data_IF_398310256304
#
_entry.id   IF_398310256304
#
_cell.length_a   1.000
_cell.length_b   1.000
_cell.length_c   1.000
_cell.angle_alpha   90.00
_cell.angle_beta   90.00
_cell.angle_gamma   90.00
#
_symmetry.space_group_name_H-M   'P 1'
#
loop_
_entity.id
_entity.type
_entity.pdbx_description
1 polymer ?
#
# COMPACT_ATOMS: atom_id res chain seq x y z
N UNK A 1 -10.72 -3.05 -5.85
CA UNK A 1 -10.03 -3.43 -4.33
C UNK A 1 -10.38 -5.06 -4.35
N UNK A 2 -11.01 -6.22 -4.09
CA UNK A 2 -11.32 -7.14 -4.05
C UNK A 2 -10.74 -8.56 -4.95
N UNK A 3 -11.03 -7.80 -6.43
CA UNK A 3 -10.15 -8.53 -7.44
C UNK A 3 -8.35 -8.01 -7.63
N UNK A 4 -8.06 -7.14 -7.23
CA UNK A 4 -6.99 -6.80 -6.95
C UNK A 4 -6.05 -7.73 -5.33
N UNK A 5 -6.60 -7.56 -4.51
CA UNK A 5 -6.33 -8.72 -3.52
C UNK A 5 -6.28 -10.03 -4.00
N UNK A 6 -7.19 -10.64 -4.47
CA UNK A 6 -7.09 -11.99 -5.01
C UNK A 6 -5.66 -11.93 -5.61
N UNK A 7 -5.61 -11.13 -6.96
CA UNK A 7 -4.35 -11.61 -7.75
C UNK A 7 -3.14 -11.59 -6.55
N UNK A 8 -3.50 -11.03 -5.37
CA UNK A 8 -2.18 -11.27 -4.77
C UNK A 8 -1.68 -12.91 -3.94
N UNK A 9 -2.95 -13.57 -3.76
CA UNK A 9 -2.63 -14.53 -3.12
C UNK A 9 -2.17 -15.29 -4.53
N UNK A 10 -1.93 -15.33 -5.78
CA UNK A 10 -1.45 -15.86 -6.72
C UNK A 10 0.14 -15.24 -6.99
N UNK A 11 0.82 -14.45 -5.87
CA UNK A 11 1.95 -13.98 -6.27
C UNK A 11 2.82 -15.18 -5.78
N UNK A 12 3.98 -14.95 -5.97
CA UNK A 12 5.24 -15.62 -5.45
C UNK A 12 6.07 -14.21 -4.77
N UNK A 13 5.17 -14.11 -3.52
CA UNK A 13 5.83 -13.48 -2.64
C UNK A 13 7.55 -13.11 -2.94
N UNK A 14 8.35 -13.93 -2.49
CA UNK A 14 9.47 -14.42 -2.43
C UNK A 14 10.06 -14.17 -3.59
N UNK A 15 9.94 -14.50 -4.96
CA UNK A 15 10.11 -13.54 -6.05
C UNK A 15 9.90 -12.30 -6.10
N UNK A 16 9.16 -11.70 -5.71
CA UNK A 16 9.12 -10.02 -5.65
C UNK A 16 9.97 -9.88 -4.86
N UNK A 17 10.21 -10.12 -3.37
CA UNK A 17 10.99 -9.51 -2.74
C UNK A 17 12.61 -9.41 -3.06
N UNK A 18 12.84 -10.44 -3.37
CA UNK A 18 14.16 -11.03 -4.08
C UNK A 18 14.76 -9.76 -5.21
N UNK A 19 13.55 -8.90 -6.10
CA UNK A 19 13.24 -8.22 -6.54
C UNK A 19 13.18 -8.82 -8.30
N UNK A 20 12.81 -8.02 -8.95
CA UNK A 20 12.46 -8.58 -10.48
C UNK A 20 13.86 -8.60 -11.45
N UNK A 21 14.24 -9.47 -12.63
CA UNK A 21 14.76 -9.19 -13.62
C UNK A 21 15.31 -7.83 -14.05
N UNK A 22 16.67 -7.63 -14.44
CA UNK A 22 17.23 -6.61 -14.96
C UNK A 22 15.97 -6.32 -16.01
N UNK A 23 15.55 -5.01 -16.20
CA UNK A 23 14.39 -3.97 -16.85
C UNK A 23 14.68 -4.05 -18.41
N UNK A 24 13.71 -4.76 -19.21
CA UNK A 24 13.64 -4.64 -20.59
C UNK A 24 14.44 -5.57 -21.09
N UNK A 25 14.74 -6.74 -19.95
CA UNK A 25 15.21 -8.19 -20.57
C UNK A 25 14.19 -9.14 -20.55
N UNK A 26 14.11 -10.04 -21.60
CA UNK A 26 13.05 -11.32 -22.15
C UNK A 26 12.86 -11.92 -20.59
N UNK A 27 13.90 -11.79 -19.44
CA UNK A 27 13.22 -12.42 -18.34
C UNK A 27 12.62 -11.72 -17.47
N UNK A 28 12.58 -10.41 -17.44
CA UNK A 28 11.74 -9.83 -16.73
C UNK A 28 10.49 -9.53 -17.20
N UNK A 29 10.06 -9.71 -18.65
CA UNK A 29 8.84 -9.61 -19.37
C UNK A 29 8.25 -11.18 -18.83
N UNK A 30 8.95 -12.43 -19.26
CA UNK A 30 8.69 -13.72 -18.64
C UNK A 30 8.28 -13.57 -17.05
N UNK A 31 8.95 -12.66 -16.39
CA UNK A 31 8.75 -12.79 -14.46
C UNK A 31 7.41 -12.07 -14.61
N UNK A 32 7.02 -10.42 -15.20
CA UNK A 32 5.53 -10.04 -15.44
C UNK A 32 4.66 -10.88 -15.81
N UNK A 33 4.81 -11.57 -16.65
CA UNK A 33 3.60 -12.57 -17.80
C UNK A 33 3.19 -13.44 -16.80
N UNK A 34 3.96 -14.27 -15.89
CA UNK A 34 3.96 -14.99 -14.97
C UNK A 34 2.31 -14.16 -13.87
N UNK A 35 2.04 -13.17 -13.60
CA UNK A 35 1.22 -12.69 -12.56
C UNK A 35 0.53 -11.91 -13.50
N UNK A 36 0.79 -11.73 -14.93
CA UNK A 36 -0.14 -11.10 -15.91
C UNK A 36 -0.35 -9.63 -15.48
N UNK A 37 1.22 -9.05 -15.27
CA UNK A 37 1.61 -7.55 -15.12
C UNK A 37 1.69 -7.28 -16.68
N UNK A 38 1.60 -5.84 -16.69
CA UNK A 38 1.75 -5.18 -17.51
C UNK A 38 3.16 -4.50 -16.93
N UNK A 39 4.26 -4.07 -17.54
CA UNK A 39 4.99 -2.96 -16.51
C UNK A 39 4.82 -1.50 -17.64
N UNK A 40 4.62 -0.68 -16.83
CA UNK A 40 4.65 0.64 -17.21
C UNK A 40 6.02 1.64 -17.33
N UNK A 41 6.64 1.02 -16.62
CA UNK A 41 7.93 1.63 -16.36
C UNK A 41 9.02 0.56 -16.19
N UNK A 42 10.36 0.80 -16.32
CA UNK A 42 11.19 -0.16 -16.03
C UNK A 42 12.65 0.45 -16.31
N UNK A 43 12.63 1.64 -15.75
CA UNK A 43 13.86 2.41 -15.05
C UNK A 43 14.57 2.39 -13.66
N UNK A 44 13.47 3.53 -12.73
CA UNK A 44 14.05 3.87 -11.41
C UNK A 44 12.81 3.16 -10.59
N UNK A 45 11.66 3.03 -10.65
CA UNK A 45 10.62 2.87 -10.14
C UNK A 45 9.67 1.72 -11.08
N UNK A 46 9.79 0.60 -10.52
CA UNK A 46 8.72 -0.26 -11.22
C UNK A 46 7.36 0.03 -11.26
N UNK A 47 7.10 0.07 -12.03
CA UNK A 47 5.17 0.42 -12.10
C UNK A 47 4.84 -0.52 -13.03
N UNK A 48 3.55 -1.41 -12.78
CA UNK A 48 2.88 -2.22 -13.32
C UNK A 48 1.14 -2.46 -13.34
N UNK A 49 0.79 -2.28 -14.50
CA UNK A 49 -1.05 -2.23 -14.29
C UNK A 49 -1.09 -3.98 -14.32
N UNK A 50 -1.86 -4.17 -13.42
CA UNK A 50 -2.37 -5.66 -13.13
C UNK A 50 -3.37 -6.40 -14.03
N UNK A 51 -4.16 -7.76 -13.61
CA UNK A 51 -5.05 -7.98 -14.52
C UNK A 51 -6.33 -7.75 -14.23
N UNK A 52 -6.36 -7.02 -13.59
CA UNK A 52 -8.08 -6.20 -12.46
C UNK A 52 -7.65 -4.77 -13.17
N UNK A 53 -7.01 -4.36 -13.72
CA UNK A 53 -6.67 -3.09 -14.36
C UNK A 53 -6.13 -2.00 -13.40
N UNK A 54 -5.66 -2.36 -11.87
CA UNK A 54 -4.68 -1.96 -10.68
C UNK A 54 -3.58 -1.57 -11.20
N UNK A 55 -2.99 -0.42 -11.05
CA UNK A 55 -1.74 0.02 -11.22
C UNK A 55 -1.05 -0.05 -9.65
N UNK A 56 0.36 -0.99 -9.75
CA UNK A 56 1.23 -0.88 -8.72
C UNK A 56 2.63 -0.49 -8.88
N UNK A 57 3.13 0.11 -7.69
CA UNK A 57 4.47 0.81 -7.66
C UNK A 57 5.19 -0.09 -6.86
N UNK A 58 6.34 -0.05 -7.32
CA UNK A 58 7.40 -0.68 -6.42
C UNK A 58 8.41 0.14 -5.74
N UNK A 59 9.02 -0.46 -4.43
CA UNK A 59 9.42 0.83 -3.72
C UNK A 59 10.75 -0.49 -3.17
N UNK A 60 12.16 0.14 -3.71
CA UNK A 60 13.20 -1.27 -2.93
C UNK A 60 13.74 -0.25 -1.99
N UNK A 61 15.28 -1.11 -1.38
CA UNK A 61 15.40 -0.21 -0.02
C UNK A 61 17.02 0.83 -0.28
N UNK A 62 17.21 0.59 -1.87
CA UNK A 62 17.86 1.83 -2.28
C UNK A 62 17.97 2.71 -3.07
N UNK A 63 16.56 2.94 -3.26
CA UNK A 63 16.62 4.13 -4.36
C UNK A 63 16.53 3.68 -5.73
N UNK A 64 16.40 2.34 -6.82
CA UNK A 64 16.62 2.78 -8.10
C UNK A 64 17.16 1.55 -8.35
N UNK A 65 17.08 0.08 -8.15
CA UNK A 65 18.31 -1.02 -8.18
C UNK A 65 17.03 -2.13 -8.48
N UNK A 66 15.23 -2.26 -7.97
CA UNK A 66 14.32 -2.83 -7.58
C UNK A 66 14.69 -4.00 -6.59
N UNK A 67 16.24 -3.99 -5.93
CA UNK A 67 16.35 -5.03 -5.14
C UNK A 67 17.18 -4.73 -3.96
N UNK A 68 16.71 -5.08 -2.57
CA UNK A 68 15.26 -6.34 -2.28
C UNK A 68 14.49 -4.69 -2.69
N UNK A 69 13.14 -5.55 -3.28
CA UNK A 69 11.99 -4.33 -2.85
C UNK A 69 11.25 -4.89 -1.19
N UNK A 70 11.21 -3.56 -1.11
CA UNK A 70 10.66 -3.51 0.42
C UNK A 70 9.45 -3.25 0.33
N UNK A 71 8.08 -2.59 -0.68
CA UNK A 71 7.01 -2.30 -0.40
C UNK A 71 6.44 -2.57 -1.50
N UNK A 72 5.31 -2.64 -2.11
CA UNK A 72 4.76 -2.51 -3.12
C UNK A 72 3.28 -2.01 -2.75
N UNK A 73 2.66 -0.66 -3.06
CA UNK A 73 1.51 -0.03 -3.63
C UNK A 73 0.99 0.40 -4.02
N UNK A 74 -0.54 0.16 -3.99
CA UNK A 74 -1.77 0.09 -4.96
C UNK A 74 -2.69 1.44 -4.44
N UNK A 75 -3.08 2.61 -5.30
CA UNK A 75 -4.06 3.48 -4.69
C UNK A 75 -5.28 3.12 -5.18
N UNK A 76 -6.58 2.46 -4.48
CA UNK A 76 -7.06 1.66 -4.30
C UNK A 76 -8.73 2.79 -4.91
N UNK A 77 -8.22 3.70 -4.34
CA UNK A 77 -9.29 4.81 -4.26
C UNK A 77 -9.07 6.72 -3.87
N UNK A 78 -8.87 7.29 -4.88
CA UNK A 78 -8.93 8.97 -4.40
C UNK A 78 -10.41 9.54 -4.83
N UNK A 79 -10.35 10.86 -4.01
CA UNK A 79 -11.35 11.75 -4.03
C UNK A 79 -10.70 13.23 -3.71
N UNK A 80 -10.39 14.59 -4.51
CA UNK A 80 -9.92 15.70 -4.39
C UNK A 80 -11.39 17.17 -4.67
N UNK A 81 -10.78 17.57 -3.74
CA UNK A 81 -11.93 19.12 -4.19
C UNK A 81 -11.53 20.14 -4.91
N UNK A 82 -12.11 20.36 -5.51
CA UNK A 82 -11.65 21.09 -6.76
C UNK A 82 -11.48 23.08 -6.27
N UNK A 83 -12.10 23.08 -5.06
CA UNK A 83 -12.25 24.32 -4.05
C UNK A 83 -12.26 23.98 -2.57
N UNK A 84 -11.71 24.28 -1.54
CA UNK A 84 -11.70 24.80 -0.31
C UNK A 84 -12.94 25.05 0.45
N UNK A 85 -13.43 24.98 -0.14
CA UNK A 85 -15.24 24.92 0.50
C UNK A 85 -16.02 23.87 0.51
N UNK A 86 -15.41 22.59 -0.45
CA UNK A 86 -15.72 21.52 -0.55
C UNK A 86 -14.43 20.29 0.20
N UNK A 87 -14.18 20.55 1.30
CA UNK A 87 -13.50 19.63 1.65
C UNK A 87 -13.63 19.35 2.75
N UNK A 88 -15.02 19.80 3.40
CA UNK A 88 -16.07 18.46 4.22
C UNK A 88 -16.79 17.75 3.18
N UNK A 89 -16.79 17.76 2.07
CA UNK A 89 -17.67 17.06 1.61
C UNK A 89 -16.54 15.60 1.25
N UNK A 90 -15.13 16.22 0.75
CA UNK A 90 -14.14 14.95 0.92
C UNK A 90 -14.55 14.39 1.77
N UNK A 91 -14.01 14.84 3.20
CA UNK A 91 -14.17 14.43 4.21
C UNK A 91 -15.06 13.10 4.82
N UNK A 92 -16.35 14.01 4.32
CA UNK A 92 -17.47 13.18 4.57
C UNK A 92 -17.30 11.74 3.68
N UNK A 93 -17.17 12.21 2.33
CA UNK A 93 -17.14 11.07 1.27
C UNK A 93 -16.11 9.96 1.90
N UNK A 94 -14.94 10.47 2.15
CA UNK A 94 -13.64 9.25 2.26
C UNK A 94 -14.20 8.39 3.68
N UNK A 95 -14.79 8.88 4.53
CA UNK A 95 -15.32 8.69 5.91
C UNK A 95 -16.46 7.58 5.70
N UNK A 96 -17.41 7.46 4.57
CA UNK A 96 -18.53 6.59 3.89
C UNK A 96 -17.51 5.89 3.32
N UNK A 97 -16.97 6.00 2.84
CA UNK A 97 -16.08 5.25 1.65
C UNK A 97 -14.96 4.39 2.80
N UNK A 98 -14.64 4.29 3.41
CA UNK A 98 -13.62 3.28 3.94
C UNK A 98 -14.24 2.06 4.51
N UNK A 99 -15.37 1.74 5.19
CA UNK A 99 -16.26 0.63 5.67
C UNK A 99 -16.41 -0.40 4.32
N UNK A 100 -16.16 -0.10 3.24
CA UNK A 100 -16.61 -0.50 1.70
C UNK A 100 -15.11 -1.41 1.26
N UNK A 101 -14.45 -0.65 1.86
CA UNK A 101 -12.58 -1.07 1.38
C UNK A 101 -12.40 -1.85 2.21
N UNK A 102 -12.50 -1.49 3.69
CA UNK A 102 -12.40 -2.30 4.75
C UNK A 102 -12.74 -4.18 4.49
N UNK A 103 -14.35 -3.88 3.90
CA UNK A 103 -15.19 -4.66 4.05
C UNK A 103 -14.32 -5.84 2.90
N UNK A 104 -14.33 -5.09 1.95
CA UNK A 104 -13.35 -5.60 1.15
C UNK A 104 -12.19 -6.46 0.86
N UNK A 105 -11.23 -5.74 1.65
CA UNK A 105 -10.01 -6.81 1.83
C UNK A 105 -10.19 -7.48 3.10
N UNK A 106 -11.22 -7.19 3.93
CA UNK A 106 -11.85 -8.58 5.14
C UNK A 106 -12.14 -9.38 4.24
N UNK A 107 -12.91 -9.50 2.93
CA UNK A 107 -13.41 -10.70 2.45
C UNK A 107 -12.55 -11.40 1.94
N UNK A 108 -11.35 -11.19 1.46
CA UNK A 108 -9.69 -11.90 0.79
C UNK A 108 -8.88 -11.86 1.70
N UNK A 109 -8.59 -10.78 3.14
CA UNK A 109 -7.46 -11.11 3.84
C UNK A 109 -7.81 -11.93 5.14
N UNK A 110 -9.09 -12.23 4.86
CA UNK A 110 -9.40 -12.23 6.73
C UNK A 110 -9.93 -10.95 8.14
N UNK A 111 -10.11 -11.84 9.15
CA UNK A 111 -9.70 -10.72 10.04
C UNK A 111 -8.48 -9.98 9.98
N UNK A 112 -8.50 -8.31 10.31
CA UNK A 112 -7.14 -7.89 10.10
C UNK A 112 -6.61 -8.11 11.19
N UNK A 113 -5.49 -7.87 11.81
CA UNK A 113 -4.73 -7.98 13.39
C UNK A 113 -5.29 -6.84 14.16
N UNK A 114 -5.22 -5.42 13.59
CA UNK A 114 -5.97 -4.08 13.89
C UNK A 114 -6.35 -3.37 12.98
N UNK A 115 -7.24 -2.84 13.62
CA UNK A 115 -8.10 -1.73 12.66
C UNK A 115 -8.43 -0.35 13.48
N UNK A 116 -8.30 0.54 13.62
CA UNK A 116 -8.96 2.00 14.28
C UNK A 116 -8.30 3.45 13.57
N UNK A 117 -8.24 4.13 14.35
CA UNK A 117 -8.35 6.20 13.85
C UNK A 117 -6.79 6.49 14.48
N UNK A 118 -6.22 7.06 13.55
CA UNK A 118 -4.68 7.90 13.83
C UNK A 118 -4.24 8.38 15.17
N UNK A 119 -5.63 8.41 15.89
CA UNK A 119 -5.74 8.93 17.41
C UNK A 119 -5.76 7.77 18.51
N UNK A 120 -5.77 6.36 18.45
CA UNK A 120 -6.14 5.73 18.82
C UNK A 120 -5.10 4.91 19.83
N UNK A 121 -5.21 4.91 21.30
CA UNK A 121 -4.28 4.78 22.36
C UNK A 121 -3.21 3.78 22.10
N UNK A 122 -4.33 2.52 21.58
CA UNK A 122 -3.20 0.81 21.27
C UNK A 122 -3.02 0.79 19.88
N UNK A 123 -2.62 2.06 18.79
CA UNK A 123 -2.24 2.18 17.74
C UNK A 123 -0.77 1.20 17.78
N UNK A 124 -1.07 0.01 16.55
CA UNK A 124 0.17 -0.87 15.95
C UNK A 124 1.45 -0.31 16.20
N UNK A 125 3.05 -0.08 17.26
CA UNK A 125 3.99 -0.02 16.36
C UNK A 125 4.34 -0.94 14.86
N UNK A 126 5.48 -0.21 14.04
CA UNK A 126 5.44 -1.16 13.19
C UNK A 126 7.00 -2.07 13.32
N UNK A 127 6.50 -3.49 12.78
CA UNK A 127 7.39 -4.45 13.01
C UNK A 127 8.72 -3.83 12.69
N UNK A 128 9.28 -3.12 11.40
CA UNK A 128 9.97 -2.34 10.70
C UNK A 128 9.97 -1.36 10.59
N UNK A 129 11.19 -0.55 11.15
CA UNK A 129 11.06 1.00 10.72
C UNK A 129 10.35 1.86 9.44
N UNK A 130 9.12 2.42 9.07
CA UNK A 130 8.88 2.73 7.69
C UNK A 130 7.78 1.98 7.55
N UNK A 131 7.16 0.48 7.65
CA UNK A 131 6.03 0.10 7.16
C UNK A 131 4.96 1.00 7.28
N UNK A 132 4.80 1.72 8.28
CA UNK A 132 3.58 3.07 8.79
C UNK A 132 4.39 4.15 9.62
N UNK A 133 3.88 5.19 9.51
CA UNK A 133 4.62 6.05 10.29
C UNK A 133 4.08 5.79 11.83
N UNK A 134 5.15 6.56 12.37
CA UNK A 134 5.07 6.20 14.28
C UNK A 134 4.08 7.04 15.11
N UNK A 135 4.08 7.13 16.01
CA UNK A 135 3.27 8.15 16.98
C UNK A 135 3.01 9.31 16.95
N UNK A 136 4.68 10.14 16.62
CA UNK A 136 4.93 11.27 16.76
C UNK A 136 4.27 12.13 15.63
N UNK A 137 4.34 11.04 14.29
CA UNK A 137 4.53 11.76 12.79
C UNK A 137 2.40 11.38 12.70
N UNK A 138 2.33 10.55 13.13
CA UNK A 138 0.65 10.31 13.24
C UNK A 138 -0.18 11.45 13.87
N UNK A 139 0.27 11.70 14.87
CA UNK A 139 -0.20 12.94 16.05
C UNK A 139 -0.44 14.18 15.52
N UNK A 140 0.90 14.43 14.90
CA UNK A 140 0.69 15.50 14.15
C UNK A 140 0.27 15.59 12.49
N UNK A 141 0.41 14.92 11.83
CA UNK A 141 0.21 14.80 10.58
C UNK A 141 -1.55 14.24 10.84
N UNK A 142 -2.21 13.46 11.21
CA UNK A 142 -3.36 12.74 11.25
C UNK A 142 -3.52 12.10 10.34
N UNK A 143 -2.02 10.96 10.22
CA UNK A 143 -2.17 10.33 8.77
C UNK A 143 -1.34 8.93 9.26
N UNK A 144 -1.65 7.53 8.68
CA UNK A 144 -2.66 7.44 8.44
C UNK A 144 -4.56 8.08 9.18
N UNK A 145 -5.77 8.54 8.70
CA UNK A 145 -6.59 8.76 9.04
C UNK A 145 -7.34 7.37 9.68
N UNK A 146 -7.34 6.78 8.91
CA UNK A 146 -8.15 5.40 8.99
C UNK A 146 -7.32 4.22 8.90
N UNK A 147 -6.79 3.14 9.47
CA UNK A 147 -5.96 2.57 9.68
C UNK A 147 -6.64 0.99 9.73
N UNK A 148 -6.08 -0.34 8.84
CA UNK A 148 -6.22 -1.47 9.13
C UNK A 148 -4.69 -2.58 8.78
N UNK A 149 -4.32 -3.28 9.45
CA UNK A 149 -3.00 -4.10 9.04
C UNK A 149 -3.52 -5.49 9.07
N UNK A 150 -2.62 -6.74 8.29
CA UNK A 150 -2.49 -8.34 8.44
C UNK A 150 -0.97 -8.45 8.85
N UNK A 151 -1.06 -8.73 9.82
CA UNK A 151 0.26 -9.76 9.89
C UNK A 151 -0.15 -10.83 8.88
N UNK A 152 1.46 -11.40 8.54
CA UNK A 152 1.78 -12.80 8.04
C UNK A 152 1.14 -13.96 8.56
N UNK A 153 0.55 -14.60 8.17
CA UNK A 153 0.15 -15.96 9.06
C UNK A 153 1.15 -17.06 9.44
N UNK A 154 2.19 -17.01 8.47
CA UNK A 154 3.34 -17.40 8.83
C UNK A 154 2.83 -18.93 7.73
N UNK A 155 2.25 -19.66 6.96
CA UNK A 155 1.94 -20.59 6.61
C UNK A 155 3.18 -20.88 5.50
N UNK A 156 3.50 -19.91 4.33
CA UNK A 156 4.35 -19.51 3.70
C UNK A 156 5.54 -18.57 3.54
N UNK A 157 7.04 -19.06 3.03
CA UNK A 157 8.04 -18.18 3.43
C UNK A 157 7.66 -16.66 2.47
N UNK A 158 7.93 -15.47 2.76
CA UNK A 158 7.65 -14.21 2.25
C UNK A 158 6.48 -13.76 2.33
N UNK A 159 5.62 -14.71 3.01
CA UNK A 159 3.87 -13.93 3.00
C UNK A 159 3.92 -12.04 3.62
N UNK A 160 3.45 -11.36 3.37
CA UNK A 160 3.43 -9.82 3.28
C UNK A 160 2.95 -9.46 4.78
N UNK A 161 3.57 -8.25 5.17
CA UNK A 161 2.50 -7.69 5.45
C UNK A 161 1.74 -7.26 4.86
N UNK A 162 0.25 -6.58 5.30
CA UNK A 162 -0.65 -5.89 4.60
C UNK A 162 -1.06 -4.97 4.96
N UNK A 163 -1.17 -3.54 4.99
CA UNK A 163 -1.56 -2.15 5.42
C UNK A 163 -2.83 -1.65 4.13
N UNK A 164 -4.31 -1.40 5.22
CA UNK A 164 -4.83 -0.61 4.25
C UNK A 164 -5.27 0.57 4.70
N UNK A 165 -4.72 2.01 4.39
CA UNK A 165 -4.59 3.14 4.98
C UNK A 165 -5.50 3.77 4.02
N UNK A 166 -6.25 4.99 5.03
CA UNK A 166 -6.75 6.16 4.17
C UNK A 166 -5.95 7.22 5.10
N UNK A 167 -5.22 8.23 3.78
CA UNK A 167 -4.65 9.27 3.67
C UNK A 167 -5.74 10.41 3.82
N UNK A 168 -5.91 12.01 4.65
CA UNK A 168 -6.12 12.74 4.15
C UNK A 168 -4.99 13.88 4.26
N UNK A 169 -5.30 14.58 3.39
CA UNK A 169 -4.30 15.70 3.09
C UNK A 169 -4.47 16.61 4.57
N UNK A 170 -3.11 17.66 4.14
CA UNK A 170 -3.78 18.61 4.80
C UNK A 170 -4.36 19.65 4.78
N UNK A 171 -4.31 19.99 4.04
CA UNK A 171 -5.44 20.88 3.23
C UNK A 171 -6.67 21.03 3.47
N UNK A 172 -7.43 19.39 3.86
CA UNK A 172 -8.54 19.58 3.93
C UNK A 172 -9.20 19.82 5.26
N UNK A 173 -7.80 20.36 6.12
CA UNK A 173 -8.22 20.82 7.62
C UNK A 173 -8.01 22.23 7.50
N UNK A 174 -7.74 22.70 6.30
CA UNK A 174 -7.95 24.33 6.11
C UNK A 174 -8.64 24.97 5.11
N UNK A 175 -8.88 26.27 5.44
CA UNK A 175 -9.71 27.23 4.45
C UNK A 175 -9.39 27.31 3.34
N UNK A 176 -8.21 27.15 2.76
CA UNK A 176 -7.51 28.33 2.03
C UNK A 176 -7.26 27.22 0.27
N UNK A 177 -7.14 26.01 1.03
CA UNK A 177 -6.76 25.30 -0.43
C UNK A 177 -7.71 24.09 -0.27
N UNK A 178 -7.73 23.14 -1.61
CA UNK A 178 -8.44 21.71 -1.60
C UNK A 178 -7.39 21.19 -1.96
N UNK A 179 -8.48 20.18 -0.30
CA UNK A 179 -7.30 18.73 -0.21
C UNK A 179 -8.06 17.79 -0.81
N UNK A 180 -7.45 17.02 -0.74
CA UNK A 180 -8.09 15.31 -1.13
C UNK A 180 -8.10 13.87 0.37
N UNK A 181 -8.69 12.71 0.10
CA UNK A 181 -7.90 11.66 0.25
C UNK A 181 -8.20 10.48 -0.29
N UNK A 182 -7.27 9.76 -0.41
CA UNK A 182 -6.73 8.39 -0.72
C UNK A 182 -6.75 7.39 0.19
N UNK A 183 -7.24 5.70 -0.73
CA UNK A 183 -7.50 4.69 0.08
C UNK A 183 -6.40 4.21 -0.98
N UNK A 184 -5.51 3.16 0.27
CA UNK A 184 -4.03 2.65 -0.37
C UNK A 184 -4.14 1.34 0.34
N UNK A 185 -3.64 0.64 -0.73
CA UNK A 185 -3.54 -0.64 0.04
C UNK A 185 -1.81 -0.64 0.06
N UNK A 186 -0.95 -0.90 0.96
CA UNK A 186 0.50 -1.31 0.52
C UNK A 186 1.19 -2.42 1.51
N UNK A 187 1.84 -3.21 0.71
CA UNK A 187 2.14 -4.57 0.83
C UNK A 187 3.80 -4.40 1.75
N UNK A 188 4.30 -4.50 2.33
CA UNK A 188 5.56 -5.19 2.96
C UNK A 188 5.91 -5.71 3.21
N UNK A 189 7.28 -6.40 2.35
CA UNK A 189 8.03 -7.27 2.41
C UNK A 189 8.56 -8.08 4.15
N UNK A 190 8.44 -9.06 4.71
CA UNK A 190 8.82 -9.51 5.88
C UNK A 190 10.47 -9.08 6.44
N UNK A 191 10.64 -8.85 7.49
CA UNK A 191 12.06 -8.23 7.72
C UNK A 191 13.13 -9.04 7.27
N UNK A 192 12.95 -10.38 7.36
CA UNK A 192 13.99 -11.67 6.59
C UNK A 192 14.69 -10.90 5.34
N UNK A 193 13.77 -10.52 4.35
CA UNK A 193 13.99 -9.92 2.45
C UNK A 193 14.60 -9.00 2.74
N UNK A 194 14.54 -7.99 3.88
CA UNK A 194 15.08 -6.37 4.04
C UNK A 194 16.83 -6.65 4.64
N UNK A 195 16.80 -7.47 5.55
CA UNK A 195 18.53 -7.50 6.34
C UNK A 195 19.33 -8.48 5.47
N UNK A 196 18.50 -8.98 4.06
CA UNK A 196 19.85 -9.87 3.66
C UNK A 196 20.96 -9.32 2.56
N UNK A 197 21.57 -7.96 2.95
CA UNK A 197 22.18 -7.37 2.55
C UNK A 197 23.10 -6.31 3.30
N UNK A 198 22.66 -6.48 4.84
CA UNK A 198 23.82 -5.55 5.32
C UNK A 198 25.39 -5.71 5.43
#
# INVERSE_FOLDING_TARGET
>A
MTAELENWRGVDWVSVWNGPPQGGSPEFREWCERYGWVPETFDRQLNVTTRSGGSWTFSDVLGGHWSPVRSVDHDAWQVRASAAAENGEVLSTAAETWPAYLQAAEAVLGTPTWTGTWDAEDFPEPPEPGYWPDREFRLESRRPYRFAYWKPAGATRGEPYVVLSQSVSFQVWTADMPGGSTISVDVHAPSEFLRARR
#
